data_IF_261556279584
#
_entry.id   IF_261556279584
#
_cell.length_a   1.000
_cell.length_b   1.000
_cell.length_c   1.000
_cell.angle_alpha   90.00
_cell.angle_beta   90.00
_cell.angle_gamma   90.00
#
_symmetry.space_group_name_H-M   'P 1'
#
loop_
_entity.id
_entity.type
_entity.pdbx_description
1 polymer ?
#
# COMPACT_ATOMS: atom_id res chain seq x y z
N UNK A 1 16.89 3.04 -5.01
CA UNK A 1 16.40 3.64 -6.41
C UNK A 1 14.87 2.98 -5.94
N UNK A 2 14.41 2.16 -5.62
CA UNK A 2 12.75 2.11 -5.85
C UNK A 2 12.11 2.78 -4.20
N UNK A 3 13.37 2.55 -3.60
CA UNK A 3 12.80 4.02 -1.80
C UNK A 3 12.15 4.93 -1.83
N UNK A 4 12.64 5.76 -3.15
CA UNK A 4 12.44 6.97 -3.37
C UNK A 4 10.93 7.19 -3.86
N UNK A 5 10.76 6.20 -4.48
CA UNK A 5 9.45 6.32 -5.61
C UNK A 5 8.35 5.69 -4.62
N UNK A 6 8.50 5.10 -3.56
CA UNK A 6 7.12 4.40 -2.79
C UNK A 6 7.37 5.52 -1.78
N UNK A 7 8.31 6.50 -1.55
CA UNK A 7 8.13 7.66 -0.36
C UNK A 7 7.58 8.86 -1.05
N UNK A 8 7.55 9.06 -1.83
CA UNK A 8 6.34 10.08 -3.32
C UNK A 8 5.16 9.74 -3.13
N UNK A 9 4.52 8.21 -3.21
CA UNK A 9 3.26 7.59 -2.88
C UNK A 9 2.64 7.86 -2.07
N UNK A 10 3.22 8.13 -0.75
CA UNK A 10 2.67 8.22 0.68
C UNK A 10 1.48 8.73 1.21
N UNK A 11 1.64 9.64 0.61
CA UNK A 11 0.60 11.23 1.14
C UNK A 11 -0.73 11.39 0.18
N UNK A 12 -0.62 10.77 -0.76
CA UNK A 12 -2.18 10.67 -1.84
C UNK A 12 -2.58 9.60 -2.20
N UNK A 13 -2.07 8.57 -2.04
CA UNK A 13 -2.37 7.13 -2.87
C UNK A 13 -1.96 6.16 -1.92
N UNK A 14 -2.01 6.51 -0.55
CA UNK A 14 -2.33 5.02 0.03
C UNK A 14 -3.74 4.29 0.20
N UNK A 15 -4.60 5.41 0.83
CA UNK A 15 -5.97 4.83 0.61
C UNK A 15 -6.42 4.00 -0.56
N UNK A 16 -6.25 4.58 -1.78
CA UNK A 16 -6.50 3.89 -3.05
C UNK A 16 -6.10 2.82 -3.15
N UNK A 17 -4.50 2.49 -2.97
CA UNK A 17 -4.08 1.43 -3.51
C UNK A 17 -4.66 0.34 -2.71
N UNK A 18 -5.28 0.65 -1.54
CA UNK A 18 -5.90 -0.49 -0.35
C UNK A 18 -6.93 -0.83 -0.76
N UNK A 19 -7.66 0.19 -1.49
CA UNK A 19 -9.29 -0.05 -1.74
C UNK A 19 -9.11 -0.77 -3.17
N UNK A 20 -8.34 -0.55 -3.93
CA UNK A 20 -7.88 -1.52 -5.62
C UNK A 20 -7.77 -3.07 -4.71
N UNK A 21 -6.63 -2.95 -4.26
CA UNK A 21 -6.33 -4.46 -3.79
C UNK A 21 -7.45 -5.43 -3.32
N UNK A 22 -7.86 -4.94 -2.45
CA UNK A 22 -9.46 -5.30 -2.08
C UNK A 22 -10.54 -6.05 -3.14
N UNK A 23 -10.43 -4.47 -3.80
CA UNK A 23 -11.22 -4.77 -4.97
C UNK A 23 -10.98 -6.07 -6.46
N UNK A 24 -9.79 -6.29 -6.11
CA UNK A 24 -9.01 -7.05 -6.91
C UNK A 24 -9.39 -8.46 -6.16
N UNK A 25 -9.48 -8.19 -5.18
CA UNK A 25 -9.48 -9.66 -4.12
C UNK A 25 -8.08 -10.23 -3.83
N UNK A 26 -7.16 -9.30 -3.90
CA UNK A 26 -5.57 -9.84 -3.34
C UNK A 26 -5.52 -9.83 -1.99
N UNK A 27 -6.32 -9.20 -1.09
CA UNK A 27 -6.31 -8.94 0.13
C UNK A 27 -7.84 -8.74 0.61
N UNK A 28 -7.96 -8.73 1.87
CA UNK A 28 -9.17 -8.87 2.30
C UNK A 28 -9.33 -7.61 3.04
N UNK A 29 -10.56 -7.52 3.67
CA UNK A 29 -10.10 -5.64 4.33
C UNK A 29 -10.07 -5.70 5.77
N UNK A 30 -10.05 -7.23 6.00
CA UNK A 30 -9.36 -7.30 7.22
C UNK A 30 -7.40 -7.55 7.25
N UNK A 31 -7.09 -7.83 6.16
CA UNK A 31 -5.57 -7.83 6.12
C UNK A 31 -5.64 -5.90 5.61
N UNK A 32 -6.30 -4.95 5.23
CA UNK A 32 -6.32 -4.10 4.85
C UNK A 32 -5.80 -2.55 5.93
N UNK A 33 -7.18 -3.35 7.19
CA UNK A 33 -7.28 -2.38 8.08
C UNK A 33 -5.88 -2.77 9.82
N UNK A 34 -5.46 -4.06 9.07
CA UNK A 34 -4.10 -4.50 10.07
C UNK A 34 -3.17 -3.55 9.38
N UNK A 35 -2.81 -3.68 8.24
CA UNK A 35 -1.98 -2.79 7.47
C UNK A 35 -1.60 -0.98 7.86
N UNK A 36 -3.60 -0.74 7.34
CA UNK A 36 -3.20 0.42 7.83
C UNK A 36 -3.36 1.16 9.78
N UNK A 37 -3.40 -0.18 10.68
CA UNK A 37 -3.43 0.23 11.64
C UNK A 37 -1.82 0.46 11.84
N UNK A 38 -0.85 -0.49 11.21
CA UNK A 38 0.52 -0.60 11.58
C UNK A 38 1.20 0.32 10.95
N UNK A 39 0.95 1.03 10.06
CA UNK A 39 1.08 2.17 9.09
C UNK A 39 1.03 3.33 9.75
N UNK A 40 0.05 3.34 10.35
CA UNK A 40 -0.59 4.80 11.84
C UNK A 40 0.24 4.94 13.01
N UNK A 41 0.90 3.44 13.54
CA UNK A 41 1.94 3.02 14.58
C UNK A 41 3.20 3.35 14.33
N UNK A 42 3.83 3.23 12.93
CA UNK A 42 4.64 3.84 12.85
C UNK A 42 5.18 5.46 12.68
N UNK A 43 3.77 5.87 12.65
CA UNK A 43 3.88 7.29 12.04
C UNK A 43 3.92 7.86 13.13
N UNK A 44 3.66 7.36 14.28
CA UNK A 44 3.45 8.17 15.77
C UNK A 44 4.69 7.56 16.54
N UNK A 45 5.62 6.51 15.99
CA UNK A 45 6.39 5.97 17.07
C UNK A 45 8.27 6.67 16.49
N UNK A 46 7.85 7.82 15.37
CA UNK A 46 8.78 8.35 14.34
C UNK A 46 9.84 7.35 13.50
N UNK A 47 9.00 6.42 13.12
CA UNK A 47 9.95 5.72 11.93
C UNK A 47 9.35 6.76 10.44
N UNK A 48 10.20 6.39 9.57
CA UNK A 48 9.25 6.55 8.32
C UNK A 48 8.44 6.22 7.83
N UNK A 49 7.46 7.14 7.47
CA UNK A 49 6.24 6.82 6.58
C UNK A 49 6.09 5.49 5.72
N UNK A 50 5.49 4.49 5.56
CA UNK A 50 5.50 3.23 5.09
C UNK A 50 4.35 3.87 4.08
N UNK A 51 4.50 3.32 2.95
CA UNK A 51 3.26 2.97 2.13
C UNK A 51 2.48 1.77 2.16
N UNK A 52 1.15 1.95 2.13
CA UNK A 52 0.28 0.98 2.47
C UNK A 52 0.69 -0.72 1.70
N UNK A 53 0.90 -0.49 0.53
CA UNK A 53 1.14 -1.62 -0.57
C UNK A 53 2.25 -2.45 -0.18
N UNK A 54 3.54 -1.07 0.97
CA UNK A 54 5.11 -2.02 1.47
C UNK A 54 4.53 -2.46 2.13
N UNK A 55 3.44 -2.33 3.54
CA UNK A 55 3.27 -2.88 4.27
C UNK A 55 2.68 -4.56 4.56
N UNK A 56 1.84 -4.31 3.02
CA UNK A 56 0.55 -5.37 2.75
C UNK A 56 2.15 -6.57 2.39
N UNK A 57 2.91 -5.96 1.65
CA UNK A 57 4.07 -6.88 0.87
C UNK A 57 5.21 -7.24 2.02
N UNK A 58 5.13 -6.80 3.07
CA UNK A 58 6.07 -7.39 3.94
C UNK A 58 5.33 -8.45 4.84
N UNK A 59 3.88 -7.90 5.07
CA UNK A 59 3.25 -8.97 5.34
C UNK A 59 3.01 -10.36 4.65
N UNK A 60 3.30 -10.31 3.74
CA UNK A 60 3.13 -11.62 3.01
C UNK A 60 1.98 -11.59 2.23
N UNK A 61 0.77 -10.21 2.46
CA UNK A 61 -0.71 -10.83 2.15
C UNK A 61 -0.75 -10.21 1.04
N UNK A 62 0.12 -9.56 -0.18
CA UNK A 62 -0.10 -9.42 -1.53
C UNK A 62 1.86 -9.55 -1.66
N UNK A 63 1.12 -10.81 -3.08
CA UNK A 63 2.86 -10.84 -3.65
C UNK A 63 3.17 -9.60 -4.79
N UNK A 64 4.25 -9.95 -5.56
CA UNK A 64 4.97 -8.46 -6.36
C UNK A 64 3.92 -8.56 -7.68
N UNK A 65 3.58 -9.42 -8.28
CA UNK A 65 2.71 -9.67 -9.28
C UNK A 65 1.57 -9.17 -8.87
N UNK A 66 0.76 -9.13 -8.21
CA UNK A 66 -0.30 -8.51 -7.68
C UNK A 66 -0.04 -6.95 -6.96
N UNK A 67 0.83 -6.80 -6.36
CA UNK A 67 1.19 -5.61 -6.40
C UNK A 67 1.48 -4.60 -7.68
N UNK A 68 2.12 -4.47 -8.49
CA UNK A 68 2.92 -4.23 -9.54
C UNK A 68 1.29 -3.99 -10.24
N UNK A 69 0.34 -5.23 -10.71
CA UNK A 69 -0.61 -5.42 -10.64
C UNK A 69 -1.68 -3.99 -9.90
N UNK A 70 -1.57 -3.66 -8.96
CA UNK A 70 -2.83 -2.34 -7.91
C UNK A 70 -1.77 -1.09 -8.30
N UNK A 71 -0.59 -1.15 -8.85
CA UNK A 71 -0.03 -0.42 -9.29
C UNK A 71 -0.17 0.60 -10.97
N UNK A 72 -0.03 -0.35 -11.17
CA UNK A 72 -0.77 0.09 -12.90
C UNK A 72 -1.90 0.18 -12.96
N UNK A 73 -2.82 0.61 -12.10
CA UNK A 73 -4.12 0.86 -12.38
C UNK A 73 -4.21 1.78 -11.37
N UNK A 74 -3.33 2.14 -10.46
CA UNK A 74 -3.57 3.44 -9.46
C UNK A 74 -2.64 4.66 -10.90
N UNK A 75 -1.72 3.90 -11.79
CA UNK A 75 -0.69 5.12 -12.60
C UNK A 75 -1.90 5.03 -13.98
N UNK A 76 -2.66 4.06 -14.23
CA UNK A 76 -3.70 4.45 -15.45
C UNK A 76 -5.06 5.11 -15.20
N UNK A 77 -5.15 5.51 -13.90
CA UNK A 77 -6.02 6.49 -13.57
C UNK A 77 -5.96 7.67 -14.21
N UNK A 78 -6.90 8.40 -14.85
CA UNK A 78 -6.55 10.01 -15.12
C UNK A 78 -6.91 10.77 -13.84
N UNK A 79 -5.99 11.07 -13.29
CA UNK A 79 -6.38 12.32 -12.13
C UNK A 79 -7.40 13.68 -12.65
#
# INVERSE_FOLDING_TARGET
MKDDVYKNLSNQHSTLFGEIAVEMGFVTEKQLKEALIEQIEDNLSNHPHRFIGYVLFENGWITNEQFDSVVDILFKAPV
#
